data_IF_383503162286
#
_entry.id   IF_383503162286
#
_cell.length_a   1.000
_cell.length_b   1.000
_cell.length_c   1.000
_cell.angle_alpha   90.00
_cell.angle_beta   90.00
_cell.angle_gamma   90.00
#
_symmetry.space_group_name_H-M   'P 1'
#
loop_
_entity.id
_entity.type
_entity.pdbx_description
1 polymer ?
#
# COMPACT_ATOMS: atom_id res chain seq x y z
N UNK A 1 -14.41 -4.98 -18.54
CA UNK A 1 -13.50 -5.14 -17.23
C UNK A 1 -13.91 -6.85 -16.74
N UNK A 2 -12.99 -7.69 -16.49
CA UNK A 2 -13.68 -8.79 -15.88
C UNK A 2 -13.44 -8.60 -14.26
N UNK A 3 -14.69 -9.40 -13.48
CA UNK A 3 -15.16 -9.26 -12.21
C UNK A 3 -14.14 -9.36 -11.55
N UNK A 4 -12.92 -9.61 -11.68
CA UNK A 4 -11.63 -10.76 -11.06
C UNK A 4 -10.56 -9.57 -10.93
N UNK A 5 -10.57 -8.24 -11.58
CA UNK A 5 -9.45 -7.75 -11.31
C UNK A 5 -8.99 -6.60 -10.51
N UNK A 6 -10.25 -5.95 -9.59
CA UNK A 6 -10.21 -5.03 -8.36
C UNK A 6 -9.63 -6.49 -7.01
N UNK A 7 -10.15 -7.70 -7.11
CA UNK A 7 -9.22 -8.40 -5.91
C UNK A 7 -7.76 -8.58 -6.01
N UNK A 8 -7.72 -8.91 -7.23
CA UNK A 8 -6.09 -9.16 -7.68
C UNK A 8 -5.39 -7.89 -7.42
N UNK A 9 -5.86 -6.77 -7.87
CA UNK A 9 -5.03 -5.61 -7.28
C UNK A 9 -5.18 -5.50 -6.08
N UNK A 10 -5.51 -5.61 -5.83
CA UNK A 10 -5.86 -5.04 -3.83
C UNK A 10 -4.60 -6.61 -3.06
N UNK A 11 -5.33 -7.64 -3.53
CA UNK A 11 -4.03 -8.86 -3.13
C UNK A 11 -2.61 -8.28 -3.21
N UNK A 12 -2.05 -7.87 -4.45
CA UNK A 12 -0.64 -7.36 -4.95
C UNK A 12 -0.10 -6.79 -3.78
N UNK A 13 -0.67 -5.70 -3.75
CA UNK A 13 -0.65 -4.09 -2.45
C UNK A 13 -0.75 -5.15 -1.15
N UNK A 14 -1.56 -5.98 -0.88
CA UNK A 14 -1.26 -6.03 0.55
C UNK A 14 -0.03 -7.26 0.83
N UNK A 15 0.39 -7.63 -0.43
CA UNK A 15 1.50 -8.55 -0.31
C UNK A 15 2.36 -7.66 0.19
N UNK A 16 3.01 -6.62 -0.28
CA UNK A 16 3.87 -5.64 0.11
C UNK A 16 3.32 -5.14 1.81
N UNK A 17 2.56 -4.96 1.86
CA UNK A 17 1.81 -4.34 3.61
C UNK A 17 2.39 -5.49 4.41
N UNK A 18 1.80 -7.29 4.03
CA UNK A 18 2.43 -8.58 5.29
C UNK A 18 4.09 -8.36 4.87
N UNK A 19 4.39 -7.90 3.67
CA UNK A 19 6.15 -7.81 3.50
C UNK A 19 6.72 -7.16 4.62
N UNK A 20 6.27 -5.50 4.78
CA UNK A 20 7.03 -4.63 5.34
C UNK A 20 6.38 -4.23 6.81
N UNK A 21 4.96 -4.35 7.34
CA UNK A 21 4.44 -3.65 8.11
C UNK A 21 4.14 -4.61 9.00
N UNK A 22 3.87 -4.49 10.85
CA UNK A 22 3.27 -4.98 11.92
C UNK A 22 1.63 -5.07 11.68
N UNK A 23 1.00 -3.99 11.24
CA UNK A 23 -0.11 -3.83 11.05
C UNK A 23 -0.82 -4.48 9.71
N UNK A 24 -1.96 -5.17 10.09
CA UNK A 24 -2.65 -5.66 8.36
C UNK A 24 -4.26 -6.29 8.78
N UNK A 25 -4.73 -5.29 8.13
CA UNK A 25 -6.08 -4.94 7.54
C UNK A 25 -6.55 -6.19 7.44
N UNK A 26 -8.11 -6.04 8.30
CA UNK A 26 -8.97 -6.87 8.44
C UNK A 26 -10.28 -6.38 7.27
N UNK A 27 -10.17 -6.94 6.17
CA UNK A 27 -11.13 -6.72 5.06
C UNK A 27 -12.11 -7.06 4.72
N UNK A 28 -13.52 -6.27 5.12
CA UNK A 28 -14.47 -6.56 4.84
C UNK A 28 -15.53 -5.30 4.11
N UNK A 29 -16.62 -6.38 3.29
CA UNK A 29 -16.93 -5.51 2.21
C UNK A 29 -17.97 -4.46 2.95
N UNK A 30 -18.54 -3.43 2.35
CA UNK A 30 -19.82 -2.64 3.04
C UNK A 30 -20.17 -2.64 1.72
N UNK A 31 -21.72 -2.19 1.98
CA UNK A 31 -22.55 -2.39 0.76
C UNK A 31 -22.23 -1.05 0.03
N UNK A 32 -22.12 -0.04 0.52
CA UNK A 32 -22.01 1.20 0.16
C UNK A 32 -20.82 1.86 -0.41
N UNK A 33 -19.63 0.77 -0.32
CA UNK A 33 -18.31 1.17 -0.10
C UNK A 33 -17.29 0.74 -1.06
N UNK A 34 -18.36 -0.46 -0.93
CA UNK A 34 -17.25 -2.03 -1.53
C UNK A 34 -16.24 -2.28 -0.30
N UNK A 35 -14.90 -2.67 -0.82
CA UNK A 35 -13.87 -3.02 0.43
C UNK A 35 -13.16 -2.04 1.28
N UNK A 36 -13.49 -2.18 2.62
CA UNK A 36 -13.18 -1.69 4.08
C UNK A 36 -11.42 -2.15 4.80
N UNK A 37 -10.97 -1.48 4.38
CA UNK A 37 -9.40 -2.06 5.50
C UNK A 37 -9.92 -1.80 6.92
N UNK A 38 -10.09 -2.35 7.92
CA UNK A 38 -10.22 -2.21 9.18
C UNK A 38 -8.97 -2.35 9.90
N UNK A 39 -8.63 -1.54 11.06
CA UNK A 39 -7.68 -1.60 11.35
C UNK A 39 -8.35 -2.13 13.24
N UNK A 40 -6.94 -2.82 13.98
CA UNK A 40 -7.17 -3.39 15.11
C UNK A 40 -8.32 -2.39 15.88
N UNK A 41 -7.68 -1.42 15.81
CA UNK A 41 -8.52 0.03 17.24
C UNK A 41 -10.47 -0.02 16.20
N UNK A 42 -10.26 -0.78 15.38
CA UNK A 42 -11.98 -0.54 14.46
C UNK A 42 -12.10 0.81 14.10
N UNK A 43 -11.31 1.40 13.66
CA UNK A 43 -11.02 2.47 12.86
C UNK A 43 -11.46 1.65 11.25
N UNK A 44 -12.25 2.10 10.45
CA UNK A 44 -12.06 1.45 8.66
C UNK A 44 -11.81 2.55 7.42
N UNK A 45 -11.30 2.29 6.55
CA UNK A 45 -10.79 3.11 5.25
C UNK A 45 -11.18 2.27 4.14
N UNK A 46 -12.50 2.65 3.44
CA UNK A 46 -12.78 2.42 2.16
C UNK A 46 -12.15 2.42 0.83
N UNK A 47 -11.41 1.28 0.14
CA UNK A 47 -10.66 1.48 -0.84
C UNK A 47 -11.27 1.23 -2.55
N UNK A 48 -11.09 1.93 -3.52
CA UNK A 48 -11.62 2.00 -4.84
C UNK A 48 -10.52 1.98 -5.95
N UNK A 49 -10.87 1.95 -7.15
CA UNK A 49 -10.22 2.02 -8.39
C UNK A 49 -10.73 3.56 -9.42
N UNK A 50 -9.95 4.55 -9.11
CA UNK A 50 -10.22 5.41 -10.21
C UNK A 50 -10.58 5.26 -11.69
N UNK A 51 -11.48 5.55 -11.92
CA UNK A 51 -12.20 5.67 -13.33
C UNK A 51 -11.39 5.69 -14.43
N UNK A 52 -11.60 5.79 -15.71
CA UNK A 52 -10.90 5.69 -16.46
C UNK A 52 -9.55 5.39 -16.58
N UNK A 53 -8.38 5.10 -15.76
CA UNK A 53 -7.45 4.88 -15.47
C UNK A 53 -6.69 4.13 -15.71
N UNK A 54 -5.82 3.42 -16.35
CA UNK A 54 -4.79 2.33 -16.80
C UNK A 54 -4.88 1.33 -16.15
N UNK A 55 -4.39 -0.15 -15.98
CA UNK A 55 -4.06 -0.95 -14.88
C UNK A 55 -3.03 -0.37 -13.79
N UNK A 56 -1.97 -0.17 -14.59
CA UNK A 56 -1.00 0.54 -13.85
C UNK A 56 -1.40 1.42 -12.62
N UNK A 57 -1.69 2.25 -13.64
CA UNK A 57 -2.37 3.68 -12.47
C UNK A 57 -3.61 3.42 -11.20
N UNK A 58 -4.24 2.47 -11.84
CA UNK A 58 -5.21 2.08 -10.28
C UNK A 58 -4.62 0.80 -9.63
N UNK A 59 -3.38 0.40 -9.93
CA UNK A 59 -2.58 -0.29 -8.92
C UNK A 59 -1.61 0.70 -8.16
N UNK A 60 -1.03 1.76 -9.09
CA UNK A 60 -0.30 2.34 -7.89
C UNK A 60 -1.18 3.57 -6.58
N UNK A 61 -2.62 3.99 -7.35
CA UNK A 61 -3.47 4.63 -6.64
C UNK A 61 -4.14 3.43 -5.67
N UNK A 62 -4.14 2.26 -5.88
CA UNK A 62 -4.50 1.35 -4.67
C UNK A 62 -3.22 1.86 -3.40
N UNK A 63 -2.41 1.20 -4.38
CA UNK A 63 -1.54 1.39 -3.15
C UNK A 63 -1.27 3.05 -2.33
N UNK A 64 -1.31 3.51 -2.74
CA UNK A 64 -1.28 4.91 -2.28
C UNK A 64 -2.56 5.00 -0.89
N UNK A 65 -3.84 4.54 -1.36
CA UNK A 65 -4.92 4.18 -0.31
C UNK A 65 -4.30 3.37 0.42
N UNK A 66 -3.67 2.18 0.03
CA UNK A 66 -3.63 1.52 1.35
C UNK A 66 -2.38 1.78 2.04
N UNK A 67 -1.11 2.61 1.72
CA UNK A 67 -0.69 3.55 2.32
C UNK A 67 -0.78 4.24 3.88
N UNK A 68 -2.01 5.34 2.85
CA UNK A 68 -2.44 6.18 4.02
C UNK A 68 -3.10 5.68 5.31
N UNK A 69 -3.86 4.44 4.97
CA UNK A 69 -4.56 3.37 5.71
C UNK A 69 -3.50 2.62 7.26
N UNK A 70 -2.22 2.41 6.23
CA UNK A 70 -1.22 1.48 7.10
C UNK A 70 -0.21 2.75 7.92
N UNK A 71 -0.59 4.27 7.43
CA UNK A 71 0.48 5.41 8.51
C UNK A 71 -0.45 5.64 9.37
N UNK A 72 -2.11 5.59 9.33
CA UNK A 72 -2.28 5.70 10.35
C UNK A 72 -2.22 4.59 11.59
N UNK A 73 -2.68 3.47 10.72
CA UNK A 73 -2.79 2.20 11.55
C UNK A 73 -1.95 2.25 12.47
N UNK A 74 -0.45 1.97 11.79
CA UNK A 74 1.39 2.31 12.55
C UNK A 74 0.38 3.26 13.73
N UNK A 75 0.87 4.57 13.67
CA UNK A 75 0.46 5.60 14.56
C UNK A 75 0.19 5.28 15.66
N UNK A 76 -1.32 4.58 15.54
CA UNK A 76 -2.64 4.03 16.69
C UNK A 76 -1.63 3.24 17.29
N UNK A 77 -1.43 2.36 16.88
CA UNK A 77 -0.32 0.86 17.38
C UNK A 77 0.91 1.76 18.18
N UNK A 78 1.43 2.90 18.09
CA UNK A 78 2.80 3.13 18.62
C UNK A 78 3.91 3.18 17.71
N UNK A 79 3.86 2.43 16.44
CA UNK A 79 4.99 2.15 15.61
C UNK A 79 4.96 3.36 14.70
N UNK A 80 6.38 3.25 14.46
CA UNK A 80 7.00 4.47 13.71
C UNK A 80 6.16 4.52 12.21
N UNK A 81 5.43 5.60 11.82
CA UNK A 81 4.48 5.32 11.10
C UNK A 81 5.06 6.07 9.58
N UNK A 82 5.68 5.06 9.34
CA UNK A 82 6.66 5.16 8.07
C UNK A 82 5.92 3.77 7.24
N UNK A 83 5.26 3.83 6.20
CA UNK A 83 5.22 2.44 5.25
C UNK A 83 4.87 2.95 4.10
N UNK A 84 5.87 2.20 3.15
CA UNK A 84 6.48 1.43 3.26
C UNK A 84 8.11 2.06 3.62
N UNK A 85 8.67 1.67 4.31
CA UNK A 85 10.03 2.37 4.54
C UNK A 85 10.92 2.42 3.26
N UNK A 86 11.65 3.42 3.63
CA UNK A 86 12.48 4.02 2.04
C UNK A 86 14.09 3.21 2.50
N UNK A 87 14.17 2.27 2.36
CA UNK A 87 16.16 1.63 2.58
C UNK A 87 16.82 2.33 2.38
N UNK A 88 17.03 3.24 1.79
CA UNK A 88 17.90 4.22 1.67
C UNK A 88 17.68 5.60 2.81
N UNK A 89 16.54 5.52 3.13
CA UNK A 89 16.10 6.35 4.31
C UNK A 89 15.20 5.96 5.78
N UNK A 90 15.38 4.90 6.16
CA UNK A 90 14.26 3.99 6.78
C UNK A 90 13.44 4.66 7.80
N UNK A 91 14.27 5.92 8.41
CA UNK A 91 13.21 6.70 9.95
C UNK A 91 12.68 7.90 9.04
N UNK A 92 12.99 8.14 7.78
CA UNK A 92 12.63 10.02 7.16
C UNK A 92 11.54 10.03 6.34
N UNK A 93 11.36 9.03 5.66
CA UNK A 93 9.77 9.10 4.89
C UNK A 93 9.69 7.58 4.23
N UNK A 94 8.18 7.56 3.47
CA UNK A 94 7.91 6.23 3.12
C UNK A 94 8.73 6.33 1.49
N UNK A 95 8.39 4.88 0.97
CA UNK A 95 8.52 5.50 -0.65
C UNK A 95 6.98 5.51 -0.98
N UNK A 96 6.88 6.36 -2.10
CA UNK A 96 5.92 7.01 -2.66
C UNK A 96 5.23 5.73 -4.03
N UNK A 97 3.92 5.69 -4.04
CA UNK A 97 3.23 4.65 -4.79
C UNK A 97 3.56 5.41 -6.29
N UNK A 98 3.61 5.34 -7.80
CA UNK A 98 3.97 5.84 -8.55
C UNK A 98 3.63 4.79 -9.91
N UNK A 99 3.77 5.44 -10.92
CA UNK A 99 4.06 4.81 -12.67
C UNK A 99 5.13 5.07 -12.97
N UNK A 100 6.02 4.46 -13.52
CA UNK A 100 7.19 4.64 -14.05
C UNK A 100 7.51 4.17 -15.41
N UNK A 101 7.23 4.60 -16.50
CA UNK A 101 7.35 4.07 -18.11
C UNK A 101 6.23 2.94 -18.09
N UNK A 102 4.91 3.35 -17.20
CA UNK A 102 3.74 2.43 -17.94
C UNK A 102 3.91 1.20 -16.70
N UNK A 103 4.79 1.20 -15.40
CA UNK A 103 5.25 0.02 -14.54
C UNK A 103 4.88 0.97 -13.34
N UNK A 104 3.95 0.14 -12.32
CA UNK A 104 3.55 0.38 -11.44
C UNK A 104 4.32 0.12 -10.24
N UNK A 105 5.42 1.08 -9.36
CA UNK A 105 6.45 1.87 -8.50
C UNK A 105 6.55 1.85 -7.53
N UNK A 106 7.01 1.74 -5.91
CA UNK A 106 7.68 2.49 -4.93
C UNK A 106 9.12 2.75 -5.49
N UNK A 107 8.82 4.15 -5.20
CA UNK A 107 9.87 4.87 -6.19
C UNK A 107 10.29 5.55 -4.24
N UNK A 108 11.52 6.27 -4.01
CA UNK A 108 12.26 7.15 -3.31
C UNK A 108 11.69 8.36 -3.52
N UNK A 109 10.99 9.29 -2.52
CA UNK A 109 10.31 10.30 -3.32
C UNK A 109 11.59 11.67 -2.76
N UNK A 110 12.01 11.06 -2.39
CA UNK A 110 13.90 12.33 -2.10
C UNK A 110 14.82 12.00 -3.58
N UNK A 111 14.74 10.97 -4.17
CA UNK A 111 16.26 10.44 -5.57
C UNK A 111 15.12 10.08 -6.81
N UNK A 112 13.80 10.01 -6.52
CA UNK A 112 13.40 9.61 -7.99
C UNK A 112 13.39 7.82 -8.07
N UNK A 113 14.36 7.15 -7.54
CA UNK A 113 14.60 6.00 -8.01
C UNK A 113 13.68 5.40 -7.42
N UNK A 114 13.52 4.15 -8.80
CA UNK A 114 12.55 2.94 -7.90
C UNK A 114 13.07 2.49 -7.09
N UNK A 115 12.65 1.77 -6.36
CA UNK A 115 13.01 0.84 -5.44
C UNK A 115 12.72 -0.97 -5.63
N UNK A 116 11.38 -1.34 -5.89
CA UNK A 116 10.26 -2.28 -6.56
C UNK A 116 9.60 -1.87 -7.23
N UNK A 117 8.68 -3.12 -7.57
CA UNK A 117 7.74 -3.43 -8.37
C UNK A 117 6.57 -2.94 -7.58
N UNK A 118 5.41 -2.35 -7.10
CA UNK A 118 4.05 -2.73 -6.43
C UNK A 118 3.86 -4.59 -6.42
N UNK A 119 4.12 -4.78 -5.19
CA UNK A 119 3.73 -6.46 -5.32
C UNK A 119 4.91 -7.33 -4.44
N UNK A 120 6.28 -6.33 -4.81
CA UNK A 120 7.70 -7.24 -5.09
C UNK A 120 8.30 -6.60 -4.00
N UNK A 121 8.13 -6.05 -2.92
CA UNK A 121 8.83 -5.25 -1.84
C UNK A 121 9.35 -6.54 -0.95
N UNK A 122 10.94 -6.83 -0.51
CA UNK A 122 10.81 -7.78 0.04
C UNK A 122 10.56 -8.09 1.14
N UNK A 123 10.81 -9.16 2.34
CA UNK A 123 10.76 -9.26 3.89
C UNK A 123 11.40 -8.06 4.33
N UNK A 124 10.73 -7.21 5.40
CA UNK A 124 11.35 -6.58 6.08
C UNK A 124 12.50 -6.95 6.83
N UNK A 125 13.71 -6.63 6.69
CA UNK A 125 15.18 -7.30 7.44
C UNK A 125 14.73 -7.52 8.55
N UNK A 126 14.30 -8.49 9.60
CA UNK A 126 13.98 -8.98 10.82
C UNK A 126 16.18 -8.15 11.61
N UNK A 127 15.76 -7.01 11.74
CA UNK A 127 17.12 -6.90 12.35
C UNK A 127 18.39 -7.24 13.34
N UNK A 128 19.03 -7.80 12.63
CA UNK A 128 20.03 -8.37 13.44
C UNK A 128 20.54 -8.34 14.57
#
# INVERSE_FOLDING_TARGET
>A
MTENEFPQALQTVLQDLRAQSSVQPEIREHEEYGPVLWAPDGSGQGVSLGPGDSPAERLAGLADQVQDWAVEALWTEGEPAVWPCCPRHPDSHPLSATVVAGVPVWVCPKGGQPVANIGELPPRDAGK
#
